data_IF_632535967862
#
_entry.id   IF_632535967862
#
_cell.length_a   1.000
_cell.length_b   1.000
_cell.length_c   1.000
_cell.angle_alpha   90.00
_cell.angle_beta   90.00
_cell.angle_gamma   90.00
#
_symmetry.space_group_name_H-M   'P 1'
#
loop_
_entity.id
_entity.type
_entity.pdbx_description
1 polymer ?
#
# COMPACT_ATOMS: atom_id res chain seq x y z
N UNK A 1 -5.13 -21.87 -4.93
CA UNK A 1 -4.35 -20.52 -5.10
C UNK A 1 -5.32 -20.00 -6.24
N UNK A 2 -5.97 -18.98 -5.92
CA UNK A 2 -6.72 -18.39 -6.86
C UNK A 2 -6.13 -16.84 -7.46
N UNK A 3 -6.35 -17.30 -9.07
CA UNK A 3 -5.53 -16.00 -9.83
C UNK A 3 -6.65 -15.71 -10.06
N UNK A 4 -6.86 -13.60 -9.53
CA UNK A 4 -7.81 -13.21 -9.61
C UNK A 4 -7.50 -11.65 -10.18
N UNK A 5 -8.50 -11.44 -11.18
CA UNK A 5 -8.21 -10.01 -12.53
C UNK A 5 -8.60 -8.73 -11.62
N UNK A 6 -8.15 -7.72 -11.34
CA UNK A 6 -8.79 -6.94 -10.87
C UNK A 6 -7.76 -5.64 -11.35
N UNK A 7 -9.04 -4.48 -11.58
CA UNK A 7 -9.08 -3.26 -11.86
C UNK A 7 -8.85 -2.17 -10.74
N UNK A 8 -7.36 -1.20 -11.21
CA UNK A 8 -6.90 -0.30 -9.84
C UNK A 8 -7.28 0.78 -10.75
N UNK A 9 -7.62 1.99 -10.00
CA UNK A 9 -7.17 3.28 -10.61
C UNK A 9 -6.08 3.85 -9.65
N UNK A 10 -5.42 4.48 -9.79
CA UNK A 10 -3.88 4.69 -9.22
C UNK A 10 -3.55 6.55 -9.97
N UNK A 11 -3.18 7.51 -8.68
CA UNK A 11 -3.07 8.75 -9.01
C UNK A 11 -1.45 9.42 -8.39
N UNK A 12 -0.95 9.74 -9.35
CA UNK A 12 1.02 10.23 -9.20
C UNK A 12 1.15 11.32 -9.32
N UNK A 13 1.95 11.70 -8.60
CA UNK A 13 2.42 13.33 -9.11
C UNK A 13 4.28 13.59 -8.97
N UNK A 14 4.70 13.96 -9.84
CA UNK A 14 6.11 14.34 -9.86
C UNK A 14 7.32 15.04 -10.76
N UNK A 15 7.70 15.60 -10.40
CA UNK A 15 8.54 17.07 -11.20
C UNK A 15 8.87 16.82 -12.40
N UNK A 16 8.46 15.69 -12.69
CA UNK A 16 9.32 14.80 -14.52
C UNK A 16 7.84 13.83 -14.36
N UNK A 17 7.74 13.37 -15.64
CA UNK A 17 6.57 12.80 -16.16
C UNK A 17 7.66 11.23 -15.12
N UNK A 18 8.10 10.59 -15.47
CA UNK A 18 8.81 9.55 -14.87
C UNK A 18 8.61 9.24 -13.59
N UNK A 19 8.90 10.46 -12.79
CA UNK A 19 8.60 10.91 -11.26
C UNK A 19 7.04 10.16 -11.09
N UNK A 20 6.29 11.23 -11.81
CA UNK A 20 4.63 11.04 -11.59
C UNK A 20 4.24 9.58 -11.84
N UNK A 21 4.41 8.78 -13.29
CA UNK A 21 4.39 7.41 -13.15
C UNK A 21 4.72 5.94 -12.07
N UNK A 22 6.15 6.81 -11.79
CA UNK A 22 6.73 5.84 -11.16
C UNK A 22 5.63 6.09 -9.38
N UNK A 23 5.66 7.34 -9.08
CA UNK A 23 4.62 7.63 -8.24
C UNK A 23 3.46 6.59 -8.34
N UNK A 24 2.50 7.22 -8.92
CA UNK A 24 1.42 5.98 -9.78
C UNK A 24 1.81 4.66 -9.22
N UNK A 25 2.74 4.33 -9.75
CA UNK A 25 2.65 2.80 -9.55
C UNK A 25 2.78 2.12 -8.06
N UNK A 26 3.95 2.94 -7.38
CA UNK A 26 3.79 2.70 -5.92
C UNK A 26 2.53 2.51 -4.96
N UNK A 27 1.68 3.03 -5.59
CA UNK A 27 0.33 3.17 -4.49
C UNK A 27 -0.62 1.84 -5.04
N UNK A 28 -0.26 1.03 -6.18
CA UNK A 28 -0.86 0.20 -6.53
C UNK A 28 -0.90 -0.48 -5.38
N UNK A 29 0.27 -1.15 -4.70
CA UNK A 29 0.03 -2.29 -3.60
C UNK A 29 -0.76 -1.76 -2.81
N UNK A 30 -0.64 -1.06 -2.22
CA UNK A 30 -1.47 0.30 -1.24
C UNK A 30 -3.19 -0.07 -1.06
N UNK A 31 -3.17 0.51 -2.76
CA UNK A 31 -4.50 0.20 -3.25
C UNK A 31 -5.29 -1.13 -3.21
N UNK A 32 -4.61 -2.10 -3.55
CA UNK A 32 -4.95 -3.53 -3.75
C UNK A 32 -5.16 -4.09 -2.33
N UNK A 33 -4.19 -3.69 -1.33
CA UNK A 33 -4.27 -4.39 0.53
C UNK A 33 -5.07 -3.54 1.20
N UNK A 34 -5.99 -2.46 0.71
CA UNK A 34 -6.87 -1.23 1.95
C UNK A 34 -8.22 -2.20 1.05
N UNK A 35 -8.33 -2.61 -0.02
CA UNK A 35 -9.73 -3.83 -0.34
C UNK A 35 -9.63 -4.63 -0.25
N UNK A 36 -8.75 -5.40 0.04
CA UNK A 36 -8.52 -7.05 0.80
C UNK A 36 -8.57 -7.65 1.76
N UNK A 37 -9.10 -8.68 2.57
CA UNK A 37 -8.69 -8.97 3.83
C UNK A 37 -7.85 -10.08 3.51
N UNK A 38 -7.51 -11.03 2.72
CA UNK A 38 -6.98 -12.15 2.15
C UNK A 38 -5.33 -11.57 2.16
N UNK A 39 -4.38 -13.02 2.44
CA UNK A 39 -3.15 -12.82 2.10
C UNK A 39 -2.96 -12.60 0.49
N UNK A 40 -2.39 -11.50 -0.13
CA UNK A 40 -1.71 -11.09 -0.84
C UNK A 40 0.13 -11.58 -1.55
N UNK A 41 -0.31 -12.98 -2.44
CA UNK A 41 1.49 -13.47 -2.43
C UNK A 41 1.70 -13.07 -3.05
N UNK A 42 1.57 -12.33 -4.66
CA UNK A 42 1.81 -11.44 -5.88
C UNK A 42 1.08 -10.57 -6.55
N UNK A 43 1.29 -9.84 -7.08
CA UNK A 43 0.83 -8.91 -7.43
C UNK A 43 1.40 -8.75 -9.26
N UNK A 44 0.98 -8.42 -9.90
CA UNK A 44 1.27 -8.45 -11.24
C UNK A 44 0.83 -7.47 -12.20
N UNK A 45 0.82 -6.34 -12.36
CA UNK A 45 0.56 -5.90 -13.61
C UNK A 45 0.42 -6.10 -15.29
N UNK A 46 -1.00 -5.88 -15.33
CA UNK A 46 -0.22 -7.05 -16.88
C UNK A 46 -0.82 -5.72 -17.81
N UNK A 47 -1.47 -4.89 -17.58
CA UNK A 47 -2.14 -3.08 -18.50
C UNK A 47 -2.02 -2.19 -18.29
N UNK A 48 -1.87 -1.50 -18.39
CA UNK A 48 -1.61 0.22 -18.21
C UNK A 48 -1.57 1.58 -18.96
N UNK A 49 -3.14 1.57 -18.59
CA UNK A 49 -3.99 2.86 -19.31
C UNK A 49 -3.48 3.92 -19.28
N UNK A 50 -3.35 4.88 -19.63
CA UNK A 50 -3.23 6.46 -18.73
C UNK A 50 -4.82 7.09 -19.35
N UNK A 51 -5.45 7.17 -18.23
CA UNK A 51 -6.81 7.71 -18.26
C UNK A 51 -6.36 9.29 -18.56
N UNK A 52 -6.00 10.05 -17.86
CA UNK A 52 -5.30 11.31 -17.36
C UNK A 52 -4.16 11.96 -17.35
N UNK A 53 -3.14 12.88 -17.91
CA UNK A 53 -1.82 13.63 -18.11
C UNK A 53 -2.35 14.85 -17.87
N UNK A 54 -1.55 15.47 -17.21
CA UNK A 54 -2.04 17.11 -16.50
C UNK A 54 -0.09 17.27 -16.10
N UNK A 55 -0.34 18.73 -16.75
CA UNK A 55 1.47 19.18 -16.62
C UNK A 55 1.01 20.49 -16.21
N UNK A 56 1.89 20.73 -15.02
CA UNK A 56 1.61 22.01 -14.63
C UNK A 56 3.05 22.97 -14.45
N UNK A 57 2.47 24.14 -14.79
CA UNK A 57 3.95 25.30 -14.79
C UNK A 57 4.05 26.26 -13.72
N UNK A 58 4.75 26.66 -13.29
CA UNK A 58 4.80 28.32 -12.52
C UNK A 58 6.40 28.39 -12.66
N UNK A 59 6.28 29.81 -11.70
CA UNK A 59 7.52 30.03 -11.56
C UNK A 59 7.47 30.64 -10.52
N UNK A 60 8.54 30.32 -9.73
CA UNK A 60 8.38 30.65 -8.13
C UNK A 60 9.45 32.02 -8.09
N UNK A 61 9.27 33.08 -7.88
CA UNK A 61 9.94 34.48 -7.36
C UNK A 61 10.38 34.36 -6.19
N UNK A 62 11.85 33.92 -5.90
CA UNK A 62 12.74 34.16 -4.83
C UNK A 62 13.05 35.08 -4.75
N UNK A 63 12.72 35.79 -3.18
CA UNK A 63 13.42 37.34 -2.57
C UNK A 63 13.22 38.21 -4.05
N UNK A 64 12.35 39.22 -4.43
CA UNK A 64 12.34 40.10 -5.13
C UNK A 64 13.13 40.42 -6.53
N UNK A 65 13.01 39.05 -7.16
CA UNK A 65 13.09 39.42 -8.95
C UNK A 65 14.36 38.85 -9.05
N UNK A 66 15.26 37.92 -8.09
CA UNK A 66 16.44 37.32 -8.57
C UNK A 66 17.27 35.92 -8.94
N UNK A 67 15.62 35.33 -8.84
CA UNK A 67 16.25 33.90 -9.39
C UNK A 67 15.09 33.56 -9.53
N UNK A 68 14.20 33.12 -10.68
CA UNK A 68 13.01 32.82 -11.06
C UNK A 68 13.00 31.78 -11.06
N UNK A 69 12.94 30.80 -10.88
CA UNK A 69 13.29 28.95 -11.37
C UNK A 69 11.90 28.80 -11.47
N UNK A 70 11.86 28.04 -12.75
CA UNK A 70 10.92 27.37 -13.20
C UNK A 70 10.14 26.17 -12.65
N UNK A 71 9.13 25.91 -12.19
CA UNK A 71 8.60 24.42 -11.52
C UNK A 71 7.75 23.95 -12.82
N UNK A 72 8.13 22.49 -12.66
CA UNK A 72 6.77 21.65 -13.36
C UNK A 72 6.33 20.89 -12.51
N UNK A 73 5.29 20.42 -12.61
CA UNK A 73 4.51 19.32 -11.59
C UNK A 73 3.91 18.56 -12.94
N UNK A 74 4.09 17.02 -13.10
CA UNK A 74 3.32 16.30 -13.59
C UNK A 74 2.28 15.51 -12.70
N UNK A 75 0.99 15.33 -13.08
CA UNK A 75 0.22 14.65 -12.72
C UNK A 75 -0.28 13.40 -13.57
N UNK A 76 -0.34 12.38 -13.22
CA UNK A 76 -0.89 11.11 -14.35
C UNK A 76 -2.34 10.42 -13.33
N UNK A 77 -3.02 9.79 -13.97
CA UNK A 77 -3.89 9.18 -13.64
C UNK A 77 -3.95 7.87 -14.41
N UNK A 78 -3.70 6.53 -13.40
CA UNK A 78 -3.65 5.42 -14.21
C UNK A 78 -4.27 4.45 -13.94
N UNK A 79 -5.14 3.63 -15.02
CA UNK A 79 -6.39 2.33 -15.07
C UNK A 79 -4.94 1.15 -15.22
N UNK A 80 -4.90 0.32 -14.26
CA UNK A 80 -3.67 -0.91 -13.95
C UNK A 80 -4.83 -1.76 -14.45
N UNK A 81 -4.56 -2.91 -14.83
CA UNK A 81 -5.20 -4.06 -14.78
C UNK A 81 -4.36 -5.14 -14.32
N UNK A 82 -4.60 -5.88 -12.83
CA UNK A 82 -3.59 -6.43 -12.01
C UNK A 82 -3.60 -7.57 -11.50
N UNK A 83 -3.18 -8.72 -12.17
CA UNK A 83 -3.16 -10.06 -11.53
C UNK A 83 -2.90 -10.68 -9.95
N UNK A 84 -3.23 -10.59 -9.25
CA UNK A 84 -3.46 -11.44 -7.88
C UNK A 84 -3.40 -12.48 -7.86
N UNK A 85 -2.27 -12.84 -6.79
CA UNK A 85 -2.40 -14.37 -6.47
C UNK A 85 -2.66 -14.46 -4.81
N UNK A 86 -3.86 -15.07 -4.44
CA UNK A 86 -4.50 -14.67 -3.30
C UNK A 86 -4.40 -16.20 -2.61
N UNK A 87 -4.41 -16.33 -1.15
CA UNK A 87 -4.90 -17.28 -0.12
C UNK A 87 -6.50 -16.53 0.66
N UNK A 88 -7.03 -17.15 0.42
CA UNK A 88 -8.34 -17.00 1.06
C UNK A 88 -8.03 -17.19 2.82
N UNK A 89 -8.16 -16.50 3.34
CA UNK A 89 -8.08 -16.02 5.19
C UNK A 89 -9.52 -16.84 5.92
N UNK A 90 -10.30 -16.68 5.01
CA UNK A 90 -11.55 -17.38 5.35
C UNK A 90 -11.85 -19.55 5.15
N UNK A 91 -10.85 -19.34 5.07
CA UNK A 91 -10.85 -20.56 4.04
C UNK A 91 -9.70 -21.47 5.66
N UNK A 92 -8.60 -20.73 6.19
CA UNK A 92 -7.53 -21.49 6.77
C UNK A 92 -8.34 -21.79 8.24
N UNK A 93 -8.04 -23.11 8.38
CA UNK A 93 -8.64 -23.60 9.66
C UNK A 93 -7.30 -23.52 10.66
N UNK A 94 -7.33 -22.39 12.08
CA UNK A 94 -6.19 -22.12 12.66
C UNK A 94 -6.30 -23.55 14.30
N UNK A 95 -5.87 -24.46 14.46
CA UNK A 95 -5.42 -24.93 15.94
C UNK A 95 -5.48 -24.13 16.74
N UNK A 96 -6.33 -23.38 17.79
CA UNK A 96 -5.83 -23.20 19.27
C UNK A 96 -5.32 -23.90 20.38
N UNK A 97 -4.07 -23.43 20.61
CA UNK A 97 -3.46 -24.66 21.83
C UNK A 97 -3.41 -23.36 22.88
N UNK A 98 -4.59 -23.46 24.11
CA UNK A 98 -4.52 -22.44 25.01
C UNK A 98 -3.18 -23.13 26.28
N UNK A 99 -2.35 -22.69 26.30
CA UNK A 99 -1.48 -23.05 27.39
C UNK A 99 -1.56 -22.18 28.55
N UNK A 100 -1.76 -22.80 29.69
CA UNK A 100 -2.12 -22.60 30.86
C UNK A 100 -0.83 -22.15 31.48
N UNK A 101 -0.64 -21.22 31.53
CA UNK A 101 0.72 -20.60 32.73
C UNK A 101 0.54 -21.16 34.13
N UNK A 102 0.93 -22.25 34.32
CA UNK A 102 1.03 -22.76 35.74
C UNK A 102 1.57 -21.29 36.67
N UNK A 103 0.75 -20.73 37.66
CA UNK A 103 1.28 -19.82 38.71
C UNK A 103 1.75 -20.82 39.34
N UNK A 104 3.15 -20.11 40.15
CA UNK A 104 4.01 -20.76 41.36
C UNK A 104 2.95 -20.99 42.23
N UNK A 105 2.92 -22.30 43.20
CA UNK A 105 2.44 -22.70 43.94
C UNK A 105 3.31 -21.76 45.52
N UNK A 106 2.67 -21.09 46.12
CA UNK A 106 3.04 -20.43 47.28
C UNK A 106 2.90 -21.11 48.34
N UNK A 107 3.54 -21.94 48.96
CA UNK A 107 3.11 -23.19 50.39
C UNK A 107 2.74 -21.63 50.97
N UNK A 108 1.74 -22.07 52.02
CA UNK A 108 0.79 -21.20 52.58
C UNK A 108 1.52 -21.90 54.55
N UNK A 109 2.50 -20.81 54.61
CA UNK A 109 3.33 -21.84 56.48
C UNK A 109 2.24 -21.15 57.15
N UNK A 110 1.65 -22.35 58.00
CA UNK A 110 0.49 -22.01 58.82
C UNK A 110 1.26 -22.01 60.47
N UNK A 111 1.67 -20.84 60.59
CA UNK A 111 2.09 -20.03 61.77
C UNK A 111 0.96 -21.22 63.48
N UNK A 112 1.46 -22.21 63.59
CA UNK A 112 1.01 -22.37 64.91
C UNK A 112 0.93 -21.20 65.62
N UNK A 113 0.09 -21.34 66.81
CA UNK A 113 -0.01 -20.65 67.85
C UNK A 113 -0.21 -21.27 68.99
#
# INVERSE_FOLDING_TARGET
MLKVQRKVIVEGKGNSKKAAFASALNKIQGEIIKNSKDVLLRIEPNDIRVLKAQKREWTEKFFFFFMPRQKEEYQVTLEVLVDLQIIEMARVNFTETRQEVQGIKIPIINKVI
#
